data_IF_861370989816
#
_entry.id   IF_861370989816
#
_cell.length_a   1.000
_cell.length_b   1.000
_cell.length_c   1.000
_cell.angle_alpha   90.00
_cell.angle_beta   90.00
_cell.angle_gamma   90.00
#
_symmetry.space_group_name_H-M   'P 1'
#
loop_
_entity.id
_entity.type
_entity.pdbx_description
1 polymer ?
#
# COMPACT_ATOMS: atom_id res chain seq x y z
N UNK A 1 -31.47 20.78 -24.69
CA UNK A 1 -30.67 20.76 -26.27
C UNK A 1 -29.44 20.96 -25.83
N UNK A 2 -29.09 22.44 -25.27
CA UNK A 2 -27.62 22.67 -24.59
C UNK A 2 -26.55 21.51 -23.98
N UNK A 3 -27.42 20.83 -23.02
CA UNK A 3 -26.65 19.95 -22.36
C UNK A 3 -26.24 18.66 -23.45
N UNK A 4 -27.22 18.41 -24.46
CA UNK A 4 -26.78 17.39 -25.52
C UNK A 4 -25.21 18.19 -26.64
N UNK A 5 -25.49 19.22 -26.85
CA UNK A 5 -24.27 19.68 -27.49
C UNK A 5 -22.91 20.16 -26.76
N UNK A 6 -23.11 20.09 -25.48
CA UNK A 6 -22.08 20.36 -24.17
C UNK A 6 -21.61 18.98 -24.07
N UNK A 7 -22.15 17.70 -24.24
CA UNK A 7 -21.99 16.61 -24.12
C UNK A 7 -21.72 16.01 -25.21
N UNK A 8 -21.73 16.65 -26.79
CA UNK A 8 -20.74 16.05 -27.84
C UNK A 8 -19.48 17.28 -27.95
N UNK A 9 -19.25 17.82 -27.33
CA UNK A 9 -18.36 19.26 -27.19
C UNK A 9 -17.25 18.01 -26.49
N UNK A 10 -17.32 17.77 -25.31
CA UNK A 10 -16.73 16.79 -24.33
C UNK A 10 -16.45 15.50 -24.98
N UNK A 11 -16.69 14.96 -25.85
CA UNK A 11 -16.74 13.73 -26.38
C UNK A 11 -15.98 14.06 -27.61
N UNK A 12 -15.95 15.09 -27.98
CA UNK A 12 -15.15 15.29 -29.50
C UNK A 12 -13.92 15.94 -28.78
N UNK A 13 -13.47 16.28 -27.78
CA UNK A 13 -11.98 17.03 -26.98
C UNK A 13 -11.23 15.86 -26.38
N UNK A 14 -12.28 14.61 -26.14
CA UNK A 14 -12.00 13.14 -25.57
C UNK A 14 -11.18 12.54 -27.07
N UNK A 15 -12.14 12.40 -28.33
CA UNK A 15 -11.43 11.92 -29.16
C UNK A 15 -10.22 11.96 -29.81
N UNK A 16 -10.21 13.51 -29.64
CA UNK A 16 -8.77 14.03 -29.81
C UNK A 16 -7.56 13.76 -29.06
N UNK A 17 -8.13 13.82 -28.05
CA UNK A 17 -6.57 13.19 -27.07
C UNK A 17 -6.73 12.00 -26.99
N UNK A 18 -7.77 11.12 -27.02
CA UNK A 18 -7.15 9.68 -27.55
C UNK A 18 -6.98 9.31 -28.85
N UNK A 19 -6.78 10.09 -29.95
CA UNK A 19 -6.56 9.78 -30.83
C UNK A 19 -4.68 9.82 -30.99
N UNK A 20 -4.37 11.42 -29.97
CA UNK A 20 -3.47 11.48 -30.49
C UNK A 20 -2.31 10.94 -29.26
N UNK A 21 -3.06 10.37 -28.35
CA UNK A 21 -2.40 8.67 -27.08
C UNK A 21 -2.43 7.86 -28.13
N UNK A 22 -3.42 6.99 -29.21
CA UNK A 22 -3.04 6.41 -30.37
C UNK A 22 -2.06 6.62 -30.79
N UNK A 23 -1.64 7.78 -31.32
CA UNK A 23 -0.58 8.05 -32.62
C UNK A 23 0.86 8.05 -31.91
N UNK A 24 1.29 8.66 -29.94
CA UNK A 24 2.22 8.42 -29.58
C UNK A 24 2.61 6.98 -29.35
N UNK A 25 1.33 5.98 -28.89
CA UNK A 25 1.92 4.51 -28.67
C UNK A 25 2.20 3.66 -30.19
N UNK A 26 1.65 4.05 -31.00
CA UNK A 26 2.16 3.55 -32.49
C UNK A 26 3.12 3.79 -32.95
N UNK A 27 3.45 5.40 -32.53
CA UNK A 27 5.28 5.89 -33.10
C UNK A 27 6.15 4.89 -32.10
N UNK A 28 5.78 5.02 -30.91
CA UNK A 28 6.85 4.11 -29.40
C UNK A 28 6.89 2.82 -30.43
N UNK A 29 6.04 1.82 -30.42
CA UNK A 29 6.18 0.87 -31.01
C UNK A 29 6.98 0.07 -32.31
N UNK A 30 6.42 1.19 -33.28
CA UNK A 30 7.24 1.11 -34.73
C UNK A 30 8.83 1.48 -34.28
N UNK A 31 9.20 2.92 -33.61
CA UNK A 31 10.25 3.24 -33.13
C UNK A 31 10.99 1.75 -32.65
N UNK A 32 10.46 1.15 -31.50
CA UNK A 32 11.48 -0.15 -30.98
C UNK A 32 11.46 -1.27 -32.43
N UNK A 33 10.25 -1.48 -33.14
CA UNK A 33 10.81 -2.60 -34.05
C UNK A 33 11.61 -1.65 -35.31
N UNK A 34 11.55 -0.79 -35.22
CA UNK A 34 12.83 -0.42 -36.59
C UNK A 34 14.24 -0.17 -35.65
N UNK A 35 14.50 -0.12 -34.38
CA UNK A 35 15.50 0.25 -33.92
C UNK A 35 15.73 -1.30 -33.96
N UNK A 36 15.10 -2.57 -33.71
CA UNK A 36 15.50 -4.28 -34.00
C UNK A 36 15.99 -4.04 -35.90
N UNK A 37 15.10 -3.94 -36.37
CA UNK A 37 15.50 -4.13 -37.51
C UNK A 37 16.99 -3.39 -38.15
N UNK A 38 17.26 -2.20 -37.82
CA UNK A 38 18.13 -1.56 -37.89
C UNK A 38 19.72 -2.66 -37.77
N UNK A 39 19.69 -2.93 -36.17
CA UNK A 39 20.37 -3.69 -35.40
C UNK A 39 20.98 -5.24 -36.03
N UNK A 40 19.42 -5.75 -37.02
CA UNK A 40 19.98 -6.76 -37.83
C UNK A 40 20.54 -6.81 -38.54
N UNK A 41 19.98 -5.33 -39.44
CA UNK A 41 20.75 -5.17 -40.73
C UNK A 41 21.98 -4.93 -40.27
N UNK A 42 22.42 -4.48 -39.44
CA UNK A 42 24.00 -3.94 -39.15
C UNK A 42 24.73 -5.28 -39.05
N UNK A 43 24.13 -6.20 -37.98
CA UNK A 43 24.41 -7.51 -37.37
C UNK A 43 24.50 -8.27 -38.72
N UNK A 44 23.55 -8.38 -39.64
CA UNK A 44 23.88 -9.36 -40.80
C UNK A 44 24.96 -8.71 -42.09
N UNK A 45 25.23 -7.13 -41.56
CA UNK A 45 26.98 -6.71 -42.79
C UNK A 45 27.62 -7.01 -42.03
N UNK A 46 28.07 -7.23 -40.59
CA UNK A 46 28.99 -7.82 -39.71
C UNK A 46 28.73 -9.63 -40.19
N UNK A 47 28.37 -10.33 -40.15
CA UNK A 47 28.03 -12.06 -40.09
C UNK A 47 28.29 -11.91 -41.77
N UNK A 48 28.06 -11.21 -42.80
CA UNK A 48 28.74 -11.38 -44.48
C UNK A 48 29.77 -11.26 -44.30
N UNK A 49 30.61 -10.33 -43.52
CA UNK A 49 31.37 -9.94 -43.79
C UNK A 49 32.37 -11.02 -42.86
N UNK A 50 32.24 -11.24 -42.38
CA UNK A 50 32.98 -12.29 -41.38
C UNK A 50 32.75 -13.59 -42.31
N UNK A 51 32.01 -14.20 -43.11
CA UNK A 51 31.86 -15.39 -43.34
C UNK A 51 32.73 -15.34 -44.64
N UNK A 52 33.16 -14.20 -45.15
CA UNK A 52 33.89 -13.80 -46.68
C UNK A 52 35.12 -13.92 -45.97
N UNK A 53 35.47 -13.46 -44.75
CA UNK A 53 36.98 -13.18 -44.41
C UNK A 53 37.14 -15.05 -43.69
N UNK A 54 36.44 -15.42 -43.46
CA UNK A 54 36.57 -16.82 -42.97
C UNK A 54 36.91 -18.27 -43.67
N UNK A 55 35.89 -17.49 -44.99
CA UNK A 55 36.10 -18.49 -46.38
C UNK A 55 37.95 -18.66 -46.78
N UNK A 56 38.14 -16.87 -46.63
CA UNK A 56 39.76 -16.32 -47.25
C UNK A 56 40.21 -17.16 -46.34
N UNK A 57 40.16 -16.87 -45.19
CA UNK A 57 41.63 -17.21 -44.01
C UNK A 57 41.39 -18.50 -43.55
N UNK A 58 40.49 -20.09 -43.79
CA UNK A 58 40.18 -20.87 -43.51
C UNK A 58 41.21 -22.19 -44.09
N UNK A 59 41.77 -22.11 -45.09
CA UNK A 59 43.10 -22.47 -46.13
C UNK A 59 44.51 -22.03 -45.72
N UNK A 60 44.13 -20.62 -45.23
CA UNK A 60 45.76 -19.85 -44.86
C UNK A 60 46.42 -20.98 -43.71
N UNK A 61 47.71 -21.48 -44.16
CA UNK A 61 48.44 -22.41 -42.93
C UNK A 61 48.54 -21.23 -41.30
N UNK A 62 49.13 -19.98 -41.99
CA UNK A 62 49.35 -18.82 -40.96
C UNK A 62 48.44 -19.21 -39.45
N UNK A 63 47.07 -18.99 -40.34
CA UNK A 63 45.56 -18.70 -39.49
C UNK A 63 45.11 -20.06 -39.02
N UNK A 64 45.62 -21.74 -39.57
CA UNK A 64 45.00 -22.43 -38.79
C UNK A 64 46.19 -22.49 -37.98
N UNK A 65 47.63 -22.51 -38.30
CA UNK A 65 48.35 -22.34 -36.77
C UNK A 65 48.29 -21.91 -35.74
N UNK A 66 47.39 -20.31 -36.01
CA UNK A 66 47.52 -19.11 -34.79
C UNK A 66 46.00 -20.03 -34.56
N UNK A 67 45.13 -20.60 -35.13
CA UNK A 67 44.58 -20.98 -33.85
C UNK A 67 44.71 -22.59 -33.43
N UNK A 68 45.51 -23.35 -33.76
CA UNK A 68 45.66 -24.22 -32.31
C UNK A 68 46.95 -24.05 -31.28
N UNK A 69 47.64 -22.95 -31.87
CA UNK A 69 48.43 -22.32 -30.69
C UNK A 69 47.60 -21.53 -29.76
N UNK A 70 46.67 -20.50 -30.00
CA UNK A 70 46.20 -19.77 -29.39
C UNK A 70 45.49 -20.14 -28.09
N UNK A 71 44.28 -21.49 -28.16
CA UNK A 71 44.09 -21.89 -27.56
C UNK A 71 45.19 -22.54 -25.89
N UNK A 72 46.08 -23.09 -26.85
CA UNK A 72 47.20 -23.89 -25.44
C UNK A 72 47.79 -21.95 -24.77
N UNK A 73 47.90 -20.68 -25.24
CA UNK A 73 47.68 -19.76 -24.74
C UNK A 73 47.33 -19.39 -23.47
N UNK A 74 46.97 -20.41 -22.42
CA UNK A 74 45.64 -20.12 -21.53
C UNK A 74 46.58 -19.17 -20.88
N UNK A 75 47.11 -17.98 -20.60
CA UNK A 75 47.36 -17.23 -19.66
C UNK A 75 46.08 -15.71 -19.79
N UNK A 76 46.33 -15.62 -21.04
CA UNK A 76 44.68 -14.49 -21.36
C UNK A 76 43.37 -14.80 -20.91
N UNK A 77 43.20 -16.24 -20.96
CA UNK A 77 41.49 -16.58 -20.88
C UNK A 77 41.47 -16.58 -19.03
N UNK A 78 43.02 -16.68 -18.73
CA UNK A 78 42.55 -16.62 -16.88
C UNK A 78 42.86 -15.48 -16.49
N UNK A 79 43.36 -14.42 -16.77
CA UNK A 79 43.44 -13.17 -16.77
C UNK A 79 41.54 -12.53 -16.81
N UNK A 80 40.81 -13.01 -18.31
CA UNK A 80 39.86 -12.18 -18.05
C UNK A 80 39.07 -13.21 -17.20
N UNK A 81 38.98 -14.11 -17.01
CA UNK A 81 38.22 -14.76 -16.24
C UNK A 81 37.87 -14.44 -14.82
N UNK A 82 39.21 -14.17 -13.98
CA UNK A 82 39.47 -13.18 -13.10
C UNK A 82 38.92 -12.19 -12.56
N UNK A 83 39.34 -11.07 -13.96
CA UNK A 83 38.45 -10.17 -14.16
C UNK A 83 36.94 -9.97 -13.91
N UNK A 84 36.42 -10.97 -14.75
CA UNK A 84 35.15 -11.52 -14.41
C UNK A 84 34.62 -11.40 -13.38
N UNK A 85 35.18 -12.55 -12.64
CA UNK A 85 34.85 -12.75 -11.49
C UNK A 85 34.91 -11.47 -10.73
N UNK A 86 36.01 -11.00 -10.36
CA UNK A 86 36.16 -9.70 -9.34
C UNK A 86 35.11 -8.46 -9.79
N UNK A 87 34.83 -8.49 -10.93
CA UNK A 87 33.58 -7.62 -10.94
C UNK A 87 32.77 -8.35 -10.77
N UNK A 88 31.85 -9.47 -10.25
CA UNK A 88 30.71 -9.87 -10.68
C UNK A 88 31.04 -9.79 -8.66
N UNK A 89 32.17 -10.40 -7.88
CA UNK A 89 32.12 -10.39 -6.44
C UNK A 89 31.89 -8.63 -6.09
N UNK A 90 32.62 -7.61 -6.30
CA UNK A 90 31.99 -6.03 -6.52
C UNK A 90 30.88 -5.93 -6.45
N UNK A 91 29.98 -6.19 -7.25
CA UNK A 91 28.21 -6.28 -8.15
C UNK A 91 27.80 -6.57 -7.21
N UNK A 92 28.39 -7.93 -6.04
CA UNK A 92 27.46 -8.90 -5.43
C UNK A 92 27.70 -8.18 -3.73
N UNK A 93 28.64 -7.37 -3.53
CA UNK A 93 28.72 -7.09 -2.57
C UNK A 93 28.48 -5.63 -2.28
N UNK A 94 28.06 -4.89 -3.23
CA UNK A 94 27.02 -3.49 -3.31
C UNK A 94 25.84 -4.19 -3.31
N UNK A 95 25.37 -5.20 -3.60
CA UNK A 95 23.54 -5.72 -3.58
C UNK A 95 23.50 -6.05 -2.07
N UNK A 96 24.55 -6.64 -1.47
CA UNK A 96 24.34 -7.44 0.07
C UNK A 96 24.54 -6.06 0.73
N UNK A 97 25.28 -4.94 0.89
CA UNK A 97 25.09 -3.40 1.62
C UNK A 97 24.01 -3.21 1.49
N UNK A 98 23.22 -2.92 0.26
CA UNK A 98 22.00 -1.93 0.28
C UNK A 98 21.01 -3.17 0.73
N UNK A 99 21.29 -4.65 0.54
CA UNK A 99 19.81 -5.14 1.35
C UNK A 99 20.04 -5.30 2.69
N UNK A 100 21.33 -5.30 3.44
CA UNK A 100 21.24 -5.10 4.37
C UNK A 100 20.95 -3.97 5.15
N UNK A 101 21.51 -2.47 4.79
CA UNK A 101 20.53 -1.25 4.88
C UNK A 101 19.01 -1.31 4.60
N UNK A 102 18.58 -1.92 3.63
CA UNK A 102 17.19 -1.79 3.83
C UNK A 102 16.56 -3.05 5.03
N UNK A 103 16.93 -3.90 5.05
CA UNK A 103 16.49 -4.75 6.49
C UNK A 103 17.01 -4.32 7.44
N UNK A 104 17.80 -3.53 8.13
CA UNK A 104 17.96 -2.62 9.01
C UNK A 104 16.72 -1.70 9.40
N UNK A 105 16.79 -0.68 8.38
CA UNK A 105 15.64 0.05 8.26
C UNK A 105 14.02 -0.69 8.33
N UNK A 106 13.86 -2.00 7.78
CA UNK A 106 12.73 -2.48 7.89
C UNK A 106 12.69 -2.94 9.46
N UNK A 107 13.62 -3.62 9.91
CA UNK A 107 13.29 -3.89 11.41
C UNK A 107 13.24 -2.60 12.31
N UNK A 108 13.82 -1.69 12.23
CA UNK A 108 13.21 -0.81 12.96
C UNK A 108 12.44 0.08 12.94
N UNK A 109 11.18 0.57 11.34
CA UNK A 109 10.00 0.15 11.31
C UNK A 109 9.11 -0.86 11.90
N UNK A 110 9.72 -2.44 12.04
CA UNK A 110 8.93 -2.91 12.64
C UNK A 110 8.62 -2.93 14.48
N UNK A 111 9.88 -2.71 14.61
CA UNK A 111 9.85 -2.26 16.02
C UNK A 111 9.02 -0.91 17.01
N UNK A 112 9.48 0.23 15.95
CA UNK A 112 8.38 1.11 16.09
C UNK A 112 7.01 0.84 15.58
N UNK A 113 6.14 0.07 15.09
CA UNK A 113 5.31 -0.41 15.16
C UNK A 113 5.04 -1.35 16.04
N UNK A 114 5.83 -1.99 16.42
CA UNK A 114 5.56 -3.01 17.87
C UNK A 114 5.18 -1.93 19.01
N UNK A 115 5.63 -1.12 19.10
CA UNK A 115 5.76 0.18 20.24
C UNK A 115 4.83 0.80 20.16
N UNK A 116 4.00 1.13 19.09
CA UNK A 116 2.79 2.04 19.05
C UNK A 116 1.44 0.85 19.15
N UNK A 117 2.01 -0.51 18.91
CA UNK A 117 0.42 -0.84 19.22
C UNK A 117 0.62 -1.77 20.39
N UNK A 118 1.51 -1.56 21.13
CA UNK A 118 1.62 -2.11 22.40
C UNK A 118 0.67 -0.47 23.29
N UNK A 119 1.51 0.66 23.13
CA UNK A 119 0.31 1.59 23.63
C UNK A 119 -0.71 2.00 23.04
N UNK A 120 -1.52 1.66 22.47
CA UNK A 120 -2.43 1.69 21.70
C UNK A 120 -3.17 0.63 22.42
N UNK A 121 -3.05 -0.48 22.32
CA UNK A 121 -3.36 -2.24 23.58
C UNK A 121 -3.67 -1.30 25.23
N UNK A 122 -2.74 -0.93 25.36
CA UNK A 122 -2.85 -0.14 26.82
C UNK A 122 -4.17 0.70 26.94
N UNK A 123 -3.60 1.80 25.76
CA UNK A 123 -4.91 2.60 25.80
C UNK A 123 -6.43 2.02 25.81
N UNK A 124 -7.25 1.35 24.92
CA UNK A 124 -7.75 0.64 24.99
C UNK A 124 -8.24 -0.18 26.61
N UNK A 125 -7.27 -0.91 26.85
CA UNK A 125 -7.46 -1.47 28.16
C UNK A 125 -7.92 -0.73 29.72
N UNK A 126 -7.23 0.47 29.57
CA UNK A 126 -7.60 2.07 30.22
C UNK A 126 -8.98 2.10 30.11
N UNK A 127 -9.13 2.45 28.67
CA UNK A 127 -10.55 3.04 28.25
C UNK A 127 -11.76 1.94 28.46
N UNK A 128 -11.59 0.89 28.35
CA UNK A 128 -12.08 -0.57 28.70
C UNK A 128 -12.76 -0.76 30.67
N UNK A 129 -11.41 -0.39 31.25
CA UNK A 129 -11.75 -0.59 32.71
C UNK A 129 -12.12 0.70 33.02
N UNK A 130 -12.04 2.14 32.70
CA UNK A 130 -13.14 3.65 32.29
C UNK A 130 -14.44 2.75 32.30
N UNK A 131 -14.59 2.27 31.24
CA UNK A 131 -15.95 2.00 30.57
C UNK A 131 -16.74 1.55 31.70
N UNK A 132 -15.82 0.49 32.49
CA UNK A 132 -16.77 -1.07 33.35
C UNK A 132 -17.07 -0.14 34.68
N UNK A 133 -16.29 0.90 35.18
CA UNK A 133 -16.64 1.73 36.12
C UNK A 133 -17.61 2.89 36.11
N UNK A 134 -17.32 3.28 34.74
CA UNK A 134 -18.98 4.40 34.36
C UNK A 134 -20.65 3.73 34.42
N UNK A 135 -20.28 2.29 33.99
CA UNK A 135 -21.40 1.03 33.96
C UNK A 135 -22.04 1.02 35.27
N UNK A 136 -20.91 0.52 36.25
CA UNK A 136 -21.23 0.29 37.57
C UNK A 136 -21.73 1.28 38.23
N UNK A 137 -21.50 2.68 38.27
CA UNK A 137 -22.49 3.76 38.71
C UNK A 137 -23.53 4.39 38.16
N UNK A 138 -23.28 4.21 36.83
CA UNK A 138 -24.90 4.25 35.91
C UNK A 138 -25.99 3.56 36.87
N UNK A 139 -25.60 2.28 36.86
CA UNK A 139 -26.37 0.71 37.48
C UNK A 139 -26.41 1.36 39.07
N UNK A 140 -25.70 2.39 39.60
CA UNK A 140 -26.02 2.37 40.62
C UNK A 140 -26.93 3.60 40.71
N UNK A 141 -27.02 4.87 39.83
CA UNK A 141 -27.81 5.96 39.86
C UNK A 141 -28.84 5.34 39.75
N UNK A 142 -29.34 4.37 38.75
CA UNK A 142 -30.28 4.07 38.44
C UNK A 142 -31.05 3.23 39.09
N UNK A 143 -30.55 2.89 40.34
CA UNK A 143 -31.08 2.03 41.29
C UNK A 143 -31.81 3.03 42.14
N UNK A 144 -30.65 3.95 42.59
CA UNK A 144 -31.07 5.01 43.90
C UNK A 144 -32.11 5.84 42.80
N UNK A 145 -31.93 6.38 41.65
CA UNK A 145 -33.32 7.03 40.89
C UNK A 145 -34.54 6.03 41.58
N UNK A 146 -34.62 4.56 40.98
CA UNK A 146 -36.28 4.04 40.81
C UNK A 146 -36.38 4.50 42.76
N UNK A 147 -35.64 4.06 43.55
CA UNK A 147 -36.14 4.00 44.46
C UNK A 147 -36.71 5.62 45.29
N UNK A 148 -35.61 6.18 44.58
CA UNK A 148 -36.23 8.10 44.85
C UNK A 148 -37.94 8.03 44.46
N UNK A 149 -38.11 7.77 43.09
CA UNK A 149 -39.47 7.43 42.26
C UNK A 149 -40.68 6.60 43.51
N UNK A 150 -40.23 5.91 43.98
CA UNK A 150 -40.59 4.74 44.73
C UNK A 150 -41.37 5.96 46.09
N UNK A 151 -40.25 6.42 46.68
CA UNK A 151 -40.69 7.12 47.95
C UNK A 151 -41.82 8.04 47.33
N UNK A 152 -41.02 8.87 46.54
CA UNK A 152 -42.20 10.02 46.03
C UNK A 152 -42.66 9.48 45.28
N UNK A 153 -43.63 8.63 45.31
CA UNK A 153 -45.02 7.81 44.68
C UNK A 153 -45.88 7.71 45.91
N UNK A 154 -45.20 7.31 47.08
CA UNK A 154 -45.52 6.47 48.06
C UNK A 154 -46.00 7.43 49.28
N UNK A 155 -45.19 8.70 49.15
CA UNK A 155 -45.54 10.36 49.81
C UNK A 155 -46.49 10.68 48.85
N UNK A 156 -46.49 11.18 47.81
CA UNK A 156 -47.48 11.76 47.05
C UNK A 156 -49.19 10.71 47.65
N UNK A 157 -49.15 9.73 47.36
CA UNK A 157 -50.17 8.71 47.79
C UNK A 157 -50.54 9.04 49.06
N UNK A 158 -49.77 9.02 50.59
CA UNK A 158 -50.14 9.45 51.26
C UNK A 158 -50.55 11.00 51.75
N UNK A 159 -50.11 12.01 50.96
CA UNK A 159 -50.37 13.40 51.13
C UNK A 159 -51.98 13.45 50.27
N UNK A 160 -52.36 12.74 48.96
CA UNK A 160 -53.47 12.41 48.66
C UNK A 160 -54.12 12.22 49.50
N UNK A 161 -54.00 11.18 50.02
CA UNK A 161 -55.18 10.48 51.31
C UNK A 161 -55.47 11.75 52.06
N UNK A 162 -54.34 12.50 52.92
CA UNK A 162 -54.67 13.27 54.20
C UNK A 162 -55.32 14.63 53.61
N UNK A 163 -55.01 14.93 52.54
CA UNK A 163 -55.77 16.35 51.74
C UNK A 163 -57.44 15.17 51.97
N UNK A 164 -57.26 14.33 51.09
CA UNK A 164 -59.13 13.76 50.74
C UNK A 164 -59.54 13.92 52.47
N UNK A 165 -59.47 13.23 53.41
CA UNK A 165 -59.71 13.22 54.72
C UNK A 165 -59.90 14.47 55.21
N UNK A 166 -59.05 15.57 54.80
CA UNK A 166 -59.30 17.01 55.31
C UNK A 166 -60.15 17.79 54.20
N UNK A 167 -60.42 17.71 53.36
CA UNK A 167 -61.59 17.99 52.16
C UNK A 167 -62.82 17.30 52.45
N UNK A 168 -62.68 15.99 53.03
CA UNK A 168 -64.15 15.13 53.83
C UNK A 168 -64.39 16.11 55.13
N UNK A 169 -63.08 16.20 55.63
CA UNK A 169 -63.63 17.13 57.14
C UNK A 169 -64.14 18.76 56.92
N UNK A 170 -63.62 19.16 55.98
CA UNK A 170 -64.13 20.47 55.31
C UNK A 170 -65.58 20.32 54.99
N UNK A 171 -65.78 19.34 54.25
CA UNK A 171 -67.10 19.36 53.64
C UNK A 171 -68.08 19.19 54.69
N UNK A 172 -68.13 17.98 55.58
CA UNK A 172 -68.93 17.47 56.86
C UNK A 172 -69.51 18.98 57.32
N UNK A 173 -67.94 19.90 57.87
CA UNK A 173 -68.44 21.26 58.16
C UNK A 173 -69.13 22.00 57.79
N UNK A 174 -69.24 22.28 56.31
CA UNK A 174 -69.54 22.77 55.55
C UNK A 174 -71.27 22.77 55.08
N UNK A 175 -71.72 21.38 55.17
CA UNK A 175 -72.90 20.67 55.17
C UNK A 175 -73.69 21.20 56.75
N UNK A 176 -72.70 21.06 57.79
CA UNK A 176 -73.59 21.70 58.74
C UNK A 176 -73.73 22.91 59.57
N UNK A 177 -73.34 23.95 58.79
CA UNK A 177 -73.37 25.21 58.96
C UNK A 177 -74.31 25.85 58.08
#
# INVERSE_FOLDING_TARGET
MEERIESIGENEKINICVIKLQAEIRYYLQSIALNRKTKNMECIKILQKNIRHWQKNYEDAWYQMYGHIRPRLKRTKMREMIEKMQKQMVLLEEKMMKENDEYDSFQQKISEIESEKQKLMDQLEMVKSGATTVEERLSAAKNANNELQKMLNDANNLLTKQENETSEVIGIYFLFM
#
